data_IF_509294268497
#
_entry.id   IF_509294268497
#
_cell.length_a   1.000
_cell.length_b   1.000
_cell.length_c   1.000
_cell.angle_alpha   90.00
_cell.angle_beta   90.00
_cell.angle_gamma   90.00
#
_symmetry.space_group_name_H-M   'P 1'
#
loop_
_entity.id
_entity.type
_entity.pdbx_description
1 polymer ?
#
# COMPACT_ATOMS: atom_id res chain seq x y z
N UNK A 1 25.41 7.55 23.79
CA UNK A 1 23.90 8.13 23.71
C UNK A 1 23.62 7.28 24.50
N UNK A 2 23.17 7.75 26.00
CA UNK A 2 22.68 6.89 26.90
C UNK A 2 21.44 6.94 26.47
N UNK A 3 20.42 7.70 26.10
CA UNK A 3 18.95 8.33 25.91
C UNK A 3 18.58 7.24 24.47
N UNK A 4 19.06 7.12 23.65
CA UNK A 4 19.12 6.29 22.06
C UNK A 4 19.20 4.72 22.37
N UNK A 5 20.36 4.50 23.87
CA UNK A 5 20.19 2.96 23.90
C UNK A 5 18.96 3.02 24.95
N UNK A 6 18.93 3.71 26.08
CA UNK A 6 17.11 3.21 26.83
C UNK A 6 16.18 3.63 25.81
N UNK A 7 15.83 3.82 24.90
CA UNK A 7 14.48 4.12 23.70
C UNK A 7 14.94 2.41 23.19
N UNK A 8 15.99 1.82 22.99
CA UNK A 8 16.18 0.57 22.07
C UNK A 8 15.54 -0.44 23.06
N UNK A 9 16.54 -0.20 24.17
CA UNK A 9 15.83 -1.06 25.70
C UNK A 9 14.22 -0.95 25.55
N UNK A 10 13.65 0.10 26.37
CA UNK A 10 12.14 0.67 26.32
C UNK A 10 11.43 0.14 25.68
N UNK A 11 11.61 0.42 24.10
CA UNK A 11 10.74 -0.24 23.00
C UNK A 11 11.46 -1.08 22.43
N UNK A 12 11.82 -2.19 22.88
CA UNK A 12 12.54 -3.42 22.54
C UNK A 12 13.06 -3.27 21.23
N UNK A 13 13.90 -2.37 20.72
CA UNK A 13 13.91 -2.44 19.10
C UNK A 13 15.42 -2.62 18.75
N UNK A 14 14.49 -4.30 17.64
CA UNK A 14 15.86 -5.43 17.96
C UNK A 14 16.26 -4.87 16.18
N UNK A 15 15.45 -4.10 15.41
CA UNK A 15 15.52 -3.82 13.50
C UNK A 15 15.31 -2.56 13.53
N UNK A 16 16.28 -1.89 12.49
CA UNK A 16 16.09 -0.68 12.13
C UNK A 16 15.32 -0.93 10.08
N UNK A 17 15.09 0.22 9.83
CA UNK A 17 14.29 1.46 10.38
C UNK A 17 12.76 0.84 11.42
N UNK A 18 12.88 1.29 12.47
CA UNK A 18 11.38 1.38 13.50
C UNK A 18 10.89 2.49 13.97
N UNK A 19 9.30 2.07 13.62
CA UNK A 19 8.95 3.73 13.91
C UNK A 19 7.85 3.11 14.98
N UNK A 20 7.74 3.58 15.84
CA UNK A 20 6.76 3.40 17.18
C UNK A 20 5.59 4.81 17.32
N UNK A 21 4.62 4.65 17.32
CA UNK A 21 3.19 4.47 17.28
C UNK A 21 2.61 5.13 18.77
N UNK A 22 3.25 6.48 19.35
CA UNK A 22 2.24 6.16 20.60
C UNK A 22 1.30 7.61 20.83
N UNK A 23 0.26 6.93 21.36
CA UNK A 23 -0.94 7.94 21.76
C UNK A 23 -0.96 8.99 22.22
N UNK A 24 -2.01 10.11 22.60
CA UNK A 24 -1.83 11.06 23.50
C UNK A 24 -2.27 10.72 24.78
N UNK A 25 -2.04 9.52 25.38
CA UNK A 25 -2.14 8.96 26.75
C UNK A 25 -0.25 8.91 27.27
N UNK A 26 0.30 8.52 26.13
CA UNK A 26 1.54 8.27 26.14
C UNK A 26 1.95 6.71 25.97
N UNK A 27 0.90 5.66 25.58
CA UNK A 27 1.12 4.66 25.24
C UNK A 27 1.54 4.02 24.00
N UNK A 28 1.78 3.09 24.03
CA UNK A 28 2.15 2.41 22.43
C UNK A 28 0.90 2.11 22.19
N UNK A 29 0.83 2.52 20.49
CA UNK A 29 -0.05 2.23 20.19
C UNK A 29 0.02 1.17 18.90
N UNK A 30 1.01 1.07 18.63
CA UNK A 30 1.85 -0.02 17.49
C UNK A 30 2.94 0.03 17.40
N UNK A 31 3.85 -0.55 17.10
CA UNK A 31 5.26 -1.13 16.96
C UNK A 31 5.36 -1.39 15.47
N UNK A 32 4.47 -1.36 14.17
CA UNK A 32 4.36 -1.78 12.88
C UNK A 32 4.31 -0.67 12.29
N UNK A 33 4.07 0.74 12.86
CA UNK A 33 4.03 2.06 12.28
C UNK A 33 4.92 2.40 10.79
N UNK A 34 6.38 1.91 10.80
CA UNK A 34 6.71 1.36 9.63
C UNK A 34 6.12 1.08 8.41
N UNK A 35 5.28 -0.02 8.82
CA UNK A 35 4.74 -0.96 7.33
C UNK A 35 3.39 -0.23 7.39
N UNK A 36 2.53 0.40 8.37
CA UNK A 36 1.52 0.73 8.13
C UNK A 36 1.34 2.28 7.33
N UNK A 37 2.81 3.24 7.60
CA UNK A 37 2.92 4.19 6.30
C UNK A 37 3.24 3.65 5.08
N UNK A 38 4.23 3.11 5.25
CA UNK A 38 5.00 2.53 3.82
C UNK A 38 3.38 2.07 2.85
N UNK A 39 2.88 0.97 3.58
CA UNK A 39 1.56 0.47 2.95
C UNK A 39 0.31 1.89 2.50
N UNK A 40 -0.07 2.32 3.61
CA UNK A 40 -1.45 2.80 3.25
C UNK A 40 -1.36 4.88 3.72
N UNK A 41 0.03 4.83 3.92
CA UNK A 41 0.30 6.52 3.99
C UNK A 41 -0.25 7.23 5.06
N UNK A 42 -1.12 8.30 5.10
CA UNK A 42 -1.92 8.98 5.67
C UNK A 42 -3.32 8.73 5.62
N UNK A 43 -3.21 7.51 5.17
CA UNK A 43 -4.89 7.32 5.03
C UNK A 43 -4.91 6.29 6.35
N UNK A 44 -3.79 5.13 6.77
CA UNK A 44 -3.65 5.03 7.80
C UNK A 44 -3.70 5.93 9.09
N UNK A 45 -4.07 7.22 9.58
CA UNK A 45 -4.16 7.76 10.27
C UNK A 45 -5.56 7.45 10.83
N UNK A 46 -5.87 6.84 12.29
CA UNK A 46 -4.49 7.41 13.39
C UNK A 46 -4.14 6.51 13.89
N UNK A 47 -3.97 5.64 13.07
CA UNK A 47 -2.36 4.51 12.88
C UNK A 47 -2.91 3.44 14.03
N UNK A 48 -4.24 3.09 13.65
CA UNK A 48 -4.55 2.03 14.80
C UNK A 48 -4.96 1.03 14.44
N UNK A 49 -5.08 -0.53 14.50
CA UNK A 49 -5.49 -1.70 14.29
C UNK A 49 -6.75 -1.73 13.66
N UNK A 50 -7.09 -0.58 13.81
CA UNK A 50 -9.03 -1.08 13.90
C UNK A 50 -9.23 -0.14 12.57
N UNK A 51 -8.24 0.58 12.52
CA UNK A 51 -8.65 1.57 10.90
C UNK A 51 -7.59 0.79 9.91
N UNK A 52 -6.66 -0.05 10.30
CA UNK A 52 -5.93 -0.83 9.13
C UNK A 52 -7.05 -1.92 8.54
N UNK A 53 -7.53 -2.56 9.34
CA UNK A 53 -9.05 -3.23 9.21
C UNK A 53 -9.97 -2.42 8.02
N UNK A 54 -10.34 -1.81 8.18
CA UNK A 54 -11.21 -0.63 7.76
C UNK A 54 -10.57 -0.58 6.10
N UNK A 55 -9.44 -0.43 6.06
CA UNK A 55 -8.63 0.08 4.75
C UNK A 55 -8.80 -0.89 4.04
N UNK A 56 -8.39 -2.51 4.90
CA UNK A 56 -8.22 -3.66 3.95
C UNK A 56 -8.99 -3.89 3.38
N UNK A 57 -10.17 -4.10 4.41
CA UNK A 57 -12.14 -4.48 3.67
C UNK A 57 -12.60 -3.51 2.90
N UNK A 58 -12.26 -2.76 2.71
CA UNK A 58 -12.52 -1.43 1.59
C UNK A 58 -11.94 -2.00 0.30
N UNK A 59 -10.36 -2.31 0.45
CA UNK A 59 -9.42 -2.76 -0.28
C UNK A 59 -10.37 -4.11 -1.10
N UNK A 60 -9.97 -4.73 -0.03
CA UNK A 60 -10.94 -6.03 -0.59
C UNK A 60 -11.91 -6.04 -1.51
N UNK A 61 -13.22 -5.38 -0.92
CA UNK A 61 -14.30 -5.02 -1.43
C UNK A 61 -14.09 -4.65 -2.89
N UNK A 62 -13.35 -3.54 -3.18
CA UNK A 62 -13.17 -2.87 -4.54
C UNK A 62 -12.13 -4.49 -5.45
N UNK A 63 -11.25 -4.53 -5.32
CA UNK A 63 -10.83 -5.80 -5.81
C UNK A 63 -11.43 -6.95 -5.83
N UNK A 64 -12.83 -7.05 -5.92
CA UNK A 64 -13.70 -7.77 -5.66
C UNK A 64 -14.74 -7.22 -6.96
N UNK A 65 -15.06 -6.31 -6.95
CA UNK A 65 -15.68 -5.37 -8.21
C UNK A 65 -14.56 -5.20 -9.61
N UNK A 66 -13.35 -5.99 -9.41
CA UNK A 66 -12.72 -5.59 -10.81
C UNK A 66 -12.41 -7.13 -11.56
N UNK A 67 -12.37 -6.71 -12.99
CA UNK A 67 -11.77 -8.26 -13.29
C UNK A 67 -10.38 -8.41 -13.28
N UNK A 68 -10.27 -9.70 -13.15
CA UNK A 68 -8.96 -10.67 -13.18
C UNK A 68 -7.72 -10.62 -13.82
N UNK A 69 -8.63 -10.43 -14.84
CA UNK A 69 -7.54 -9.85 -16.10
C UNK A 69 -8.41 -8.95 -17.04
N UNK A 70 -7.24 -8.37 -17.82
CA UNK A 70 -7.86 -7.58 -18.80
C UNK A 70 -7.00 -7.27 -20.03
N UNK A 71 -7.36 -6.45 -21.10
CA UNK A 71 -6.61 -6.77 -22.41
C UNK A 71 -7.05 -5.19 -22.50
N UNK A 72 -5.35 -4.36 -22.99
CA UNK A 72 -5.52 -2.94 -22.77
C UNK A 72 -5.04 -2.80 -24.47
N UNK A 73 -5.72 -2.00 -25.35
CA UNK A 73 -5.41 -1.85 -27.06
C UNK A 73 -4.17 -1.39 -26.92
N UNK A 74 -3.51 -0.44 -26.01
CA UNK A 74 -1.93 -0.08 -26.17
C UNK A 74 -1.07 -1.26 -25.59
N UNK A 75 -1.66 -2.64 -25.31
CA UNK A 75 -0.58 -3.21 -24.53
C UNK A 75 -0.93 -4.66 -25.11
N UNK A 76 -0.05 -5.07 -26.34
CA UNK A 76 -0.45 -6.10 -26.22
C UNK A 76 -0.43 -8.13 -25.53
N UNK A 77 -0.19 -7.90 -24.38
CA UNK A 77 -0.08 -8.80 -23.25
C UNK A 77 -1.25 -8.42 -22.52
N UNK A 78 -2.05 -9.65 -21.57
CA UNK A 78 -2.79 -10.01 -20.81
C UNK A 78 -2.08 -9.23 -19.71
N UNK A 79 -3.19 -8.25 -19.19
CA UNK A 79 -2.55 -7.48 -17.53
C UNK A 79 -3.81 -8.14 -16.58
N UNK A 80 -2.74 -7.98 -15.61
CA UNK A 80 -3.07 -9.04 -13.96
C UNK A 80 -3.68 -8.34 -13.46
N UNK A 81 -5.28 -8.30 -12.55
CA UNK A 81 -5.26 -7.81 -11.28
C UNK A 81 -4.06 -7.64 -10.13
N UNK A 82 -3.49 -6.91 -10.14
CA UNK A 82 -2.86 -7.00 -8.75
C UNK A 82 -2.82 -5.57 -7.71
N UNK A 83 -1.88 -6.13 -6.79
CA UNK A 83 -1.45 -5.39 -5.57
C UNK A 83 -0.26 -4.76 -5.37
N UNK A 84 -0.04 -3.60 -5.75
CA UNK A 84 1.03 -2.80 -5.85
C UNK A 84 0.90 -1.64 -4.61
N UNK A 85 2.27 -1.60 -4.25
CA UNK A 85 2.43 -0.50 -2.76
C UNK A 85 2.08 0.85 -3.29
N UNK A 86 2.78 1.08 -4.84
CA UNK A 86 3.35 2.00 -5.45
C UNK A 86 3.37 1.70 -7.14
N UNK A 87 2.78 2.34 -8.14
CA UNK A 87 3.33 2.13 -9.02
C UNK A 87 3.39 3.63 -10.03
N UNK A 88 4.42 3.73 -11.33
CA UNK A 88 3.90 4.51 -12.28
C UNK A 88 2.57 4.14 -13.29
N UNK A 89 1.64 5.04 -13.63
CA UNK A 89 0.48 4.47 -14.76
C UNK A 89 1.40 4.52 -16.41
N UNK A 90 1.42 3.51 -16.79
CA UNK A 90 2.09 4.13 -18.22
C UNK A 90 0.93 4.70 -18.95
N UNK A 91 -0.48 4.80 -18.59
CA UNK A 91 -1.12 5.31 -19.70
C UNK A 91 -0.97 7.25 -19.06
N UNK A 92 -1.59 7.25 -17.84
CA UNK A 92 -1.21 9.05 -17.69
C UNK A 92 -0.27 9.01 -16.61
N UNK A 93 0.60 8.73 -16.66
CA UNK A 93 2.02 9.11 -15.91
C UNK A 93 2.33 9.78 -14.31
N UNK A 94 0.66 9.44 -14.24
CA UNK A 94 0.90 9.51 -12.39
C UNK A 94 0.69 8.39 -11.48
N UNK A 95 1.02 8.63 -10.13
CA UNK A 95 2.11 7.54 -9.43
C UNK A 95 -0.16 6.82 -8.80
N UNK A 96 0.08 5.64 -8.89
CA UNK A 96 -0.78 4.71 -8.26
C UNK A 96 -0.70 3.94 -7.06
N UNK A 97 -1.55 3.36 -6.75
CA UNK A 97 -1.76 2.46 -5.35
C UNK A 97 -2.44 1.59 -5.36
N UNK A 98 -2.50 0.11 -4.88
CA UNK A 98 -3.40 -0.59 -4.00
C UNK A 98 -3.73 -1.44 -5.23
N UNK A 99 -4.76 -0.93 -5.95
CA UNK A 99 -4.87 -2.12 -7.17
C UNK A 99 -4.09 -1.34 -8.25
N UNK A 100 -3.46 -2.40 -9.14
CA UNK A 100 -2.99 -2.11 -10.54
C UNK A 100 -3.13 -3.20 -11.64
N UNK A 101 -3.60 -2.92 -12.44
CA UNK A 101 -3.63 -3.89 -14.09
C UNK A 101 -2.25 -3.85 -14.49
N UNK A 102 -1.20 -4.99 -14.19
CA UNK A 102 0.48 -5.09 -14.47
C UNK A 102 0.70 -6.19 -15.50
N UNK A 103 1.59 -5.84 -16.06
CA UNK A 103 1.88 -6.91 -17.35
C UNK A 103 3.68 -7.99 -16.06
N UNK A 104 3.62 -8.74 -16.25
CA UNK A 104 4.67 -9.49 -15.62
C UNK A 104 5.64 -9.78 -16.84
N UNK A 105 5.14 -9.67 -17.93
CA UNK A 105 6.15 -9.47 -19.25
C UNK A 105 6.90 -8.17 -19.34
N UNK A 106 6.10 -6.88 -19.89
CA UNK A 106 7.04 -5.76 -19.89
C UNK A 106 6.49 -5.37 -18.97
N UNK A 107 6.57 -4.93 -17.23
CA UNK A 107 6.47 -4.83 -16.52
C UNK A 107 5.20 -3.18 -16.54
N UNK A 108 4.55 -3.23 -17.53
CA UNK A 108 3.59 -2.05 -17.77
C UNK A 108 2.51 -2.43 -17.03
N UNK A 109 2.15 -0.82 -16.34
CA UNK A 109 1.12 -0.75 -15.20
C UNK A 109 0.09 -0.22 -15.04
N UNK A 110 -0.87 -0.27 -15.19
CA UNK A 110 -2.22 0.56 -15.53
C UNK A 110 -3.05 0.69 -14.41
N UNK A 111 -3.57 1.98 -14.04
CA UNK A 111 -4.90 2.51 -12.61
C UNK A 111 -5.75 1.50 -13.29
N UNK A 112 -6.98 0.94 -12.49
CA UNK A 112 -8.14 0.08 -13.10
C UNK A 112 -8.98 1.04 -13.85
N UNK A 113 -8.78 2.58 -13.51
CA UNK A 113 -9.23 3.72 -14.38
C UNK A 113 -9.10 4.05 -15.79
N UNK A 114 -7.48 3.70 -15.71
CA UNK A 114 -6.85 3.98 -17.48
C UNK A 114 -7.11 3.20 -18.11
N UNK A 115 -7.27 1.18 -18.11
CA UNK A 115 -7.71 0.40 -19.41
C UNK A 115 -8.85 1.01 -20.01
N UNK A 116 -8.75 1.05 -21.30
CA UNK A 116 -8.93 1.63 -22.34
C UNK A 116 -10.09 0.53 -22.62
N UNK A 117 -11.12 0.42 -22.51
CA UNK A 117 -12.24 -0.81 -22.98
C UNK A 117 -12.11 -0.37 -24.86
N UNK A 118 -11.74 -1.51 -25.18
CA UNK A 118 -12.28 -1.47 -26.45
C UNK A 118 -13.95 -2.12 -26.22
N UNK A 119 -15.04 -0.61 -26.93
CA UNK A 119 -16.26 -1.12 -27.20
C UNK A 119 -16.82 -2.18 -28.41
#
# INVERSE_FOLDING_TARGET
>A
DKTRQDLKRIFNIKEIPTLILIGPDGKILSTNGRNMISLYGAMAFPFTEARITEIEATLTKEGERLPQKVQDPKHDHELKLDMAKAYLCDACKRQGRFWAFSCDICNYDLHPACVEETF
#
